data_IF_807333973036
#
_entry.id   IF_807333973036
#
_cell.length_a   1.000
_cell.length_b   1.000
_cell.length_c   1.000
_cell.angle_alpha   90.00
_cell.angle_beta   90.00
_cell.angle_gamma   90.00
#
_symmetry.space_group_name_H-M   'P 1'
#
loop_
_entity.id
_entity.type
_entity.pdbx_description
1 polymer ?
#
# COMPACT_ATOMS: atom_id res chain seq x y z
N UNK A 1 -35.86 -50.08 4.36
CA UNK A 1 -34.61 -50.30 5.01
C UNK A 1 -33.24 -50.04 3.43
N UNK A 2 -33.44 -50.90 2.42
CA UNK A 2 -32.14 -50.29 1.69
C UNK A 2 -32.63 -49.06 0.89
N UNK A 3 -33.24 -48.98 0.74
CA UNK A 3 -33.74 -47.47 0.17
C UNK A 3 -33.33 -46.25 1.05
N UNK A 4 -33.99 -46.16 2.15
CA UNK A 4 -33.55 -45.33 3.09
C UNK A 4 -32.28 -44.63 3.71
N UNK A 5 -31.37 -46.18 3.73
CA UNK A 5 -29.65 -45.92 3.75
C UNK A 5 -29.13 -45.13 2.66
N UNK A 6 -29.97 -45.68 1.67
CA UNK A 6 -28.92 -44.89 -0.02
C UNK A 6 -29.54 -43.58 -0.07
N UNK A 7 -30.40 -42.97 0.60
CA UNK A 7 -31.54 -41.59 0.66
C UNK A 7 -30.33 -40.98 1.71
N UNK A 8 -30.31 -41.42 2.60
CA UNK A 8 -29.20 -40.98 4.04
C UNK A 8 -27.87 -40.24 3.83
N UNK A 9 -27.19 -41.80 2.85
CA UNK A 9 -26.26 -41.74 2.46
C UNK A 9 -25.81 -40.51 1.29
N UNK A 10 -26.51 -40.60 0.20
CA UNK A 10 -26.98 -39.54 -0.87
C UNK A 10 -26.97 -38.07 -0.20
N UNK A 11 -27.68 -37.71 0.43
CA UNK A 11 -27.77 -36.44 1.13
C UNK A 11 -26.69 -36.07 2.18
N UNK A 12 -26.02 -37.00 2.51
CA UNK A 12 -24.84 -36.82 3.34
C UNK A 12 -23.67 -36.48 2.20
N UNK A 13 -23.22 -37.13 0.74
CA UNK A 13 -22.47 -36.46 0.17
C UNK A 13 -22.77 -35.65 -0.68
N UNK A 14 -24.18 -35.47 -0.63
CA UNK A 14 -24.35 -34.20 -1.17
C UNK A 14 -24.28 -32.84 -0.06
N UNK A 15 -24.23 -33.09 1.27
CA UNK A 15 -23.79 -32.10 2.39
C UNK A 15 -22.43 -31.83 2.10
N UNK A 16 -21.76 -32.86 1.90
CA UNK A 16 -20.19 -33.04 1.82
C UNK A 16 -19.45 -31.93 0.86
N UNK A 17 -19.78 -32.44 -0.49
CA UNK A 17 -20.11 -31.91 -1.76
C UNK A 17 -19.99 -30.54 -1.79
N UNK A 18 -21.39 -29.69 -1.08
CA UNK A 18 -21.70 -28.44 -1.22
C UNK A 18 -20.82 -27.71 -0.02
N UNK A 19 -20.63 -28.07 1.16
CA UNK A 19 -19.04 -27.87 1.87
C UNK A 19 -18.12 -27.53 1.60
N UNK A 20 -17.24 -28.76 0.45
CA UNK A 20 -16.33 -28.69 0.04
C UNK A 20 -16.13 -27.13 -1.23
N UNK A 21 -17.26 -27.47 -1.86
CA UNK A 21 -17.88 -26.39 -3.16
C UNK A 21 -17.17 -24.88 -2.36
N UNK A 22 -18.16 -24.45 -1.28
CA UNK A 22 -17.91 -23.34 -0.10
C UNK A 22 -16.92 -22.76 0.70
N UNK A 23 -16.55 -24.06 0.95
CA UNK A 23 -14.81 -23.70 1.58
C UNK A 23 -14.00 -23.42 0.24
N UNK A 24 -13.88 -24.08 -0.72
CA UNK A 24 -13.17 -23.48 -2.21
C UNK A 24 -13.33 -22.19 -2.72
N UNK A 25 -14.53 -21.85 -2.72
CA UNK A 25 -15.13 -20.54 -3.08
C UNK A 25 -14.72 -19.75 -2.12
N UNK A 26 -14.63 -19.98 -1.13
CA UNK A 26 -14.32 -18.80 -0.15
C UNK A 26 -12.73 -18.85 0.35
N UNK A 27 -12.35 -19.65 -0.45
CA UNK A 27 -10.54 -19.47 -0.36
C UNK A 27 -10.40 -18.89 -1.77
N UNK A 28 -11.19 -18.98 -2.39
CA UNK A 28 -10.68 -18.16 -3.76
C UNK A 28 -10.63 -16.45 -3.86
N UNK A 29 -12.02 -16.70 -3.43
CA UNK A 29 -12.48 -15.02 -2.80
C UNK A 29 -11.37 -14.71 -1.63
N UNK A 30 -11.06 -15.19 -0.18
CA UNK A 30 -10.09 -14.44 0.08
C UNK A 30 -8.63 -14.26 -0.31
N UNK A 31 -8.21 -14.89 -1.47
CA UNK A 31 -7.48 -15.04 -2.18
C UNK A 31 -7.27 -13.34 -3.23
N UNK A 32 -8.50 -13.53 -3.78
CA UNK A 32 -8.62 -12.16 -4.92
C UNK A 32 -8.79 -11.24 -3.93
N UNK A 33 -9.50 -11.37 -3.11
CA UNK A 33 -9.59 -9.59 -1.93
C UNK A 33 -9.13 -9.23 -1.13
N UNK A 34 -7.76 -10.31 -0.76
CA UNK A 34 -6.87 -9.94 -0.22
C UNK A 34 -6.02 -9.24 -0.73
N UNK A 35 -5.57 -9.73 -2.13
CA UNK A 35 -4.47 -8.84 -3.08
C UNK A 35 -4.90 -7.45 -3.39
N UNK A 36 -6.03 -7.41 -3.68
CA UNK A 36 -6.93 -6.12 -3.90
C UNK A 36 -6.84 -5.19 -3.02
N UNK A 37 -6.80 -5.41 -1.75
CA UNK A 37 -6.91 -4.83 -0.64
C UNK A 37 -5.22 -4.24 -0.13
N UNK A 38 -4.48 -5.20 -0.30
CA UNK A 38 -2.93 -5.32 0.04
C UNK A 38 -2.53 -3.76 -1.11
N UNK A 39 -2.77 -4.01 -2.47
CA UNK A 39 -2.25 -3.88 -3.66
C UNK A 39 -3.25 -2.17 -3.50
N UNK A 40 -4.70 -1.78 -3.34
CA UNK A 40 -4.53 -0.40 -2.49
C UNK A 40 -4.33 0.05 -1.35
N UNK A 41 -3.91 -0.55 -0.01
CA UNK A 41 -3.02 0.20 0.38
C UNK A 41 -1.74 0.75 0.05
N UNK A 42 -0.89 -0.01 -0.77
CA UNK A 42 0.22 -0.01 -1.57
C UNK A 42 -0.25 1.47 -2.61
N UNK A 43 -0.70 1.24 -2.43
CA UNK A 43 -0.82 2.57 -4.12
C UNK A 43 -1.80 4.03 -3.32
N UNK A 44 -2.32 3.39 -2.07
CA UNK A 44 -3.27 5.23 -1.17
C UNK A 44 -1.58 5.30 -0.41
N UNK A 45 -0.54 4.66 -0.24
CA UNK A 45 0.91 5.09 0.47
C UNK A 45 1.66 5.68 -0.11
N UNK A 46 1.79 5.36 -1.76
CA UNK A 46 2.82 5.66 -2.59
C UNK A 46 1.75 6.94 -3.42
N UNK A 47 0.62 6.76 -3.27
CA UNK A 47 0.03 8.40 -3.68
C UNK A 47 -0.15 9.64 -2.40
N UNK A 48 -0.11 8.97 -1.04
CA UNK A 48 0.38 10.06 0.00
C UNK A 48 1.83 10.61 -0.15
N UNK A 49 3.00 9.70 -0.29
CA UNK A 49 4.23 10.11 -0.39
C UNK A 49 4.32 11.27 -1.54
N UNK A 50 3.87 10.71 -2.59
CA UNK A 50 4.03 11.91 -3.75
C UNK A 50 3.17 12.98 -3.46
N UNK A 51 1.94 13.26 -2.96
CA UNK A 51 0.87 14.40 -2.61
C UNK A 51 1.78 15.60 -1.45
N UNK A 52 2.34 14.41 -0.43
CA UNK A 52 3.14 15.25 0.69
C UNK A 52 3.71 15.86 -0.15
N UNK A 53 5.07 15.30 -0.63
CA UNK A 53 6.14 15.66 -1.39
C UNK A 53 6.05 16.91 -2.27
N UNK A 54 5.20 17.01 -3.10
CA UNK A 54 4.42 18.16 -3.96
C UNK A 54 4.10 19.31 -2.87
N UNK A 55 3.21 18.89 -1.93
CA UNK A 55 2.70 19.97 -0.96
C UNK A 55 3.82 20.50 -0.23
N UNK A 56 4.82 19.78 -0.35
CA UNK A 56 6.09 20.49 0.79
C UNK A 56 6.78 21.14 0.13
N UNK A 57 7.12 20.34 -1.33
CA UNK A 57 8.69 21.39 -2.01
C UNK A 57 7.85 22.61 -2.56
N UNK A 58 6.32 22.30 -3.09
CA UNK A 58 5.70 23.84 -3.51
C UNK A 58 5.65 24.73 -2.17
N UNK A 59 5.69 24.47 -0.79
CA UNK A 59 5.48 25.26 0.25
C UNK A 59 7.12 25.72 0.59
N UNK A 60 8.06 25.57 0.37
CA UNK A 60 9.91 25.20 0.24
C UNK A 60 10.11 25.58 -1.09
N UNK A 61 9.37 26.25 -2.04
CA UNK A 61 9.91 26.67 -3.30
C UNK A 61 10.73 27.99 -3.22
N UNK A 62 10.45 28.96 -1.94
CA UNK A 62 11.85 29.66 -2.15
C UNK A 62 13.62 29.25 -1.36
N UNK A 63 13.64 28.14 -0.90
CA UNK A 63 14.78 27.75 -0.20
C UNK A 63 15.26 26.64 -1.29
N UNK A 64 14.67 26.20 -1.67
CA UNK A 64 15.34 25.03 -2.92
C UNK A 64 16.68 25.73 -3.23
N UNK A 65 17.91 24.89 -2.78
CA UNK A 65 19.35 24.87 -3.16
C UNK A 65 19.44 25.05 -4.46
N UNK A 66 19.24 26.17 -5.63
CA UNK A 66 19.37 26.63 -6.65
C UNK A 66 21.07 26.22 -7.35
N UNK A 67 21.20 25.08 -7.18
CA UNK A 67 22.89 24.35 -7.38
C UNK A 67 23.11 23.03 -6.94
N UNK A 68 22.67 21.79 -7.81
CA UNK A 68 23.45 20.99 -7.61
C UNK A 68 22.74 20.14 -9.14
N UNK A 69 23.68 20.00 -10.36
CA UNK A 69 23.88 19.56 -11.23
C UNK A 69 23.89 18.23 -10.86
N UNK A 70 23.47 16.98 -10.82
CA UNK A 70 23.72 15.87 -11.19
C UNK A 70 24.88 15.03 -9.45
N UNK A 71 24.30 15.81 -9.02
CA UNK A 71 25.00 14.80 -7.30
C UNK A 71 23.43 15.18 -6.36
N UNK A 72 23.07 13.56 -5.82
CA UNK A 72 22.18 13.73 -5.10
C UNK A 72 22.35 14.40 -3.56
N UNK A 73 21.47 15.32 -3.98
CA UNK A 73 21.51 16.62 -2.53
C UNK A 73 21.12 15.62 -1.47
N UNK A 74 21.08 15.74 -0.26
CA UNK A 74 20.55 15.26 1.25
C UNK A 74 19.83 15.77 1.25
N UNK A 75 18.05 15.22 1.64
CA UNK A 75 16.73 15.52 1.51
C UNK A 75 16.86 16.10 2.92
N UNK A 76 16.62 18.04 2.74
CA UNK A 76 16.53 18.67 4.38
C UNK A 76 15.61 17.81 5.40
N UNK A 77 16.13 17.56 6.65
CA UNK A 77 15.36 17.05 7.43
C UNK A 77 14.37 17.22 7.70
N UNK A 78 13.83 18.84 7.78
CA UNK A 78 12.81 19.18 8.14
C UNK A 78 11.76 19.08 6.87
N UNK A 79 12.12 18.86 5.81
CA UNK A 79 11.27 18.07 4.72
C UNK A 79 10.73 17.23 4.67
N UNK A 80 11.97 16.16 5.00
CA UNK A 80 11.35 14.31 5.28
C UNK A 80 10.34 14.62 6.45
N UNK A 81 10.87 15.35 7.41
CA UNK A 81 10.05 15.07 8.91
C UNK A 81 8.47 15.63 8.36
N UNK A 82 7.98 16.45 7.47
CA UNK A 82 6.85 16.82 6.62
C UNK A 82 6.53 16.35 6.22
N UNK A 83 7.16 15.34 5.13
CA UNK A 83 6.21 14.50 4.16
C UNK A 83 5.58 13.53 5.30
N UNK A 84 6.58 12.48 6.36
CA UNK A 84 6.04 11.70 7.32
C UNK A 84 5.21 11.81 8.01
N UNK A 85 5.27 13.13 8.00
CA UNK A 85 3.47 13.63 9.13
C UNK A 85 2.84 13.32 8.18
N UNK A 86 2.49 14.29 6.71
CA UNK A 86 1.80 14.28 6.21
C UNK A 86 1.25 12.83 5.72
N UNK A 87 2.33 11.92 5.36
CA UNK A 87 1.69 10.40 5.22
C UNK A 87 1.29 9.59 6.03
N UNK A 88 1.21 10.05 7.41
CA UNK A 88 1.06 8.79 8.56
C UNK A 88 -0.44 9.81 8.57
N UNK A 89 -0.60 10.89 8.79
CA UNK A 89 -2.09 11.82 8.96
C UNK A 89 -3.28 11.37 7.53
N UNK A 90 -2.47 11.52 6.71
CA UNK A 90 -3.26 11.13 5.52
C UNK A 90 -3.79 9.72 4.96
N UNK A 91 -3.09 8.52 5.33
CA UNK A 91 -3.35 7.49 4.65
C UNK A 91 -3.10 6.19 5.99
N UNK A 92 -3.98 6.50 7.89
CA UNK A 92 -3.54 6.18 8.43
C UNK A 92 -3.90 4.27 8.72
N UNK A 93 -4.41 3.91 7.45
CA UNK A 93 -5.10 2.41 7.22
C UNK A 93 -4.37 2.14 6.51
N UNK A 94 -3.37 2.52 5.97
CA UNK A 94 -2.33 1.80 5.26
C UNK A 94 -1.11 1.38 5.34
N UNK A 95 -0.81 2.49 6.36
CA UNK A 95 0.12 2.64 7.71
C UNK A 95 -0.07 1.52 8.26
N UNK A 96 -1.12 1.21 8.93
CA UNK A 96 -1.56 0.27 10.03
C UNK A 96 -1.53 -1.34 9.10
N UNK A 97 -2.24 -1.60 7.45
CA UNK A 97 -2.23 -2.64 7.25
C UNK A 97 -0.84 -2.98 6.52
N UNK A 98 -0.16 -1.96 6.37
CA UNK A 98 1.18 -2.37 5.96
C UNK A 98 2.26 -2.58 7.10
N UNK A 99 2.23 -1.82 7.75
CA UNK A 99 3.28 -1.93 9.08
C UNK A 99 4.25 -1.63 8.60
N UNK A 100 5.09 -0.60 7.73
CA UNK A 100 5.99 -0.58 7.16
C UNK A 100 7.19 -0.22 8.69
N UNK A 101 8.35 -0.97 8.45
CA UNK A 101 9.79 -0.82 9.10
C UNK A 101 10.08 1.10 9.39
N UNK A 102 10.31 1.69 10.41
CA UNK A 102 10.22 2.99 10.54
C UNK A 102 11.27 3.69 9.39
N UNK A 103 12.92 2.82 9.41
CA UNK A 103 13.54 3.02 8.54
C UNK A 103 12.80 3.10 7.10
N UNK A 104 12.17 1.92 6.89
CA UNK A 104 11.77 1.64 5.59
C UNK A 104 10.81 2.67 4.56
N UNK A 105 9.92 3.21 5.54
CA UNK A 105 9.08 4.51 5.14
C UNK A 105 9.57 5.83 4.84
N UNK A 106 10.84 6.46 6.03
CA UNK A 106 12.05 6.93 5.60
C UNK A 106 13.03 6.51 4.38
N UNK A 107 13.35 6.11 4.30
CA UNK A 107 14.10 5.67 2.66
C UNK A 107 13.13 5.86 1.60
N UNK A 108 11.80 5.05 1.39
CA UNK A 108 10.93 5.58 0.66
C UNK A 108 10.48 7.26 0.28
N UNK A 109 10.60 7.37 1.44
CA UNK A 109 10.59 9.32 1.16
C UNK A 109 11.62 9.92 0.75
N UNK A 110 12.27 9.84 1.26
CA UNK A 110 13.65 9.94 0.59
C UNK A 110 14.35 9.77 -0.79
N UNK A 111 13.91 8.74 -1.27
CA UNK A 111 13.88 8.45 -2.64
C UNK A 111 13.01 9.02 -3.15
N UNK A 112 11.73 8.95 -3.33
CA UNK A 112 10.63 9.63 -3.89
C UNK A 112 10.81 11.20 -4.23
N UNK A 113 10.84 11.62 -2.84
CA UNK A 113 11.30 13.43 -3.04
C UNK A 113 12.21 13.87 -3.85
N UNK A 114 13.41 13.07 -3.59
CA UNK A 114 14.60 13.14 -4.55
C UNK A 114 14.41 12.91 -6.40
N UNK A 115 13.63 12.02 -6.68
CA UNK A 115 13.46 12.01 -7.75
C UNK A 115 12.25 12.92 -8.15
N UNK A 116 11.47 13.78 -7.53
CA UNK A 116 10.59 14.80 -8.02
C UNK A 116 11.63 16.06 -7.89
N UNK A 117 11.93 16.10 -7.46
CA UNK A 117 13.57 17.07 -7.34
C UNK A 117 14.38 17.34 -8.40
N UNK A 118 14.95 16.23 -8.94
CA UNK A 118 15.42 15.66 -10.31
C UNK A 118 15.22 16.12 -11.47
N UNK A 119 13.24 15.69 -11.47
CA UNK A 119 12.40 16.06 -12.52
C UNK A 119 11.97 17.47 -12.20
N UNK A 120 11.74 18.11 -11.51
CA UNK A 120 11.79 19.48 -11.25
C UNK A 120 12.96 20.16 -12.17
N UNK A 121 13.99 19.95 -11.64
CA UNK A 121 15.60 20.85 -12.36
C UNK A 121 15.93 20.15 -13.56
N UNK A 122 14.94 19.18 -14.24
CA UNK A 122 15.33 18.89 -15.95
C UNK A 122 14.24 19.62 -16.38
N UNK A 123 13.08 20.35 -16.16
CA UNK A 123 12.21 21.00 -16.84
C UNK A 123 12.42 22.99 -16.60
#
# INVERSE_FOLDING_TARGET
>A
MLSEEIIIQALGLLGAVLTALIGWASAVARRKWGIEIEAGHRAALHSAIMSGARVTLDALSPDLPSGAGGASVPLPDQLRREVIAYVTRSVPGAIAALSPAPDVLDRLVVAKVQELIAERLRR
#
